data_IF_310537017351
#
_entry.id   IF_310537017351
#
_cell.length_a   1.000
_cell.length_b   1.000
_cell.length_c   1.000
_cell.angle_alpha   90.00
_cell.angle_beta   90.00
_cell.angle_gamma   90.00
#
_symmetry.space_group_name_H-M   'P 1'
#
loop_
_entity.id
_entity.type
_entity.pdbx_description
1 polymer ?
#
# COMPACT_ATOMS: atom_id res chain seq x y z
N UNK A 1 15.83 3.84 18.30
CA UNK A 1 14.41 3.27 18.24
C UNK A 1 14.55 1.81 18.23
N UNK A 2 13.80 1.24 18.77
CA UNK A 2 13.55 -0.51 17.72
C UNK A 2 12.66 0.04 16.53
N UNK A 3 13.19 -0.92 15.46
CA UNK A 3 12.26 -1.30 13.88
C UNK A 3 11.13 -1.55 14.75
N UNK A 4 10.18 -1.17 13.62
CA UNK A 4 8.67 -1.80 14.07
C UNK A 4 7.97 -2.03 12.39
N UNK A 5 7.17 -3.47 12.88
CA UNK A 5 6.93 -3.90 11.55
C UNK A 5 5.07 -4.09 11.93
N UNK A 6 4.90 -3.90 11.00
CA UNK A 6 3.19 -4.24 10.61
C UNK A 6 2.79 -4.98 9.41
N UNK A 7 1.87 -5.76 9.80
CA UNK A 7 1.48 -6.56 8.45
C UNK A 7 -0.38 -6.15 8.27
N UNK A 8 -0.42 -6.21 6.91
CA UNK A 8 -1.76 -5.64 7.23
C UNK A 8 -2.08 -6.69 5.72
N UNK A 9 -3.74 -6.73 6.15
CA UNK A 9 -4.61 -7.84 5.02
C UNK A 9 -6.04 -6.82 3.98
N UNK A 10 -6.05 -6.26 3.04
CA UNK A 10 -7.06 -5.22 2.89
C UNK A 10 -7.76 -5.72 1.33
N UNK A 11 -8.98 -5.24 1.56
CA UNK A 11 -9.96 -6.01 0.39
C UNK A 11 -9.91 -5.07 -0.67
N UNK A 12 -10.13 -5.28 -2.05
CA UNK A 12 -9.50 -3.99 -3.15
C UNK A 12 -10.55 -3.51 -3.32
N UNK A 13 -10.85 -2.94 -2.21
CA UNK A 13 -11.97 -1.71 -2.36
C UNK A 13 -11.80 -0.51 -2.02
N UNK A 14 -11.77 0.28 -2.68
CA UNK A 14 -11.52 1.78 -2.70
C UNK A 14 -11.93 2.41 -1.79
N UNK A 15 -12.94 2.39 -0.89
CA UNK A 15 -13.30 2.58 0.61
C UNK A 15 -12.60 2.21 1.43
N UNK A 16 -12.40 1.44 1.62
CA UNK A 16 -11.43 0.70 2.41
C UNK A 16 -10.09 0.85 2.18
N UNK A 17 -9.25 0.85 1.01
CA UNK A 17 -8.45 1.17 0.86
C UNK A 17 -7.92 2.67 0.96
N UNK A 18 -8.79 4.02 1.08
CA UNK A 18 -9.07 5.35 1.49
C UNK A 18 -8.45 5.18 2.36
N UNK A 19 -9.15 4.34 3.25
CA UNK A 19 -9.53 4.69 4.90
C UNK A 19 -8.22 4.12 5.54
N UNK A 20 -7.71 2.88 4.55
CA UNK A 20 -6.26 1.57 5.24
C UNK A 20 -5.06 2.96 5.28
N UNK A 21 -5.38 3.50 3.68
CA UNK A 21 -3.93 4.66 3.73
C UNK A 21 -3.96 5.80 4.64
N UNK A 22 -4.94 6.06 4.94
CA UNK A 22 -5.34 7.17 6.51
C UNK A 22 -4.32 6.37 7.47
N UNK A 23 -4.92 5.15 8.11
CA UNK A 23 -3.84 4.85 8.98
C UNK A 23 -2.83 4.54 8.70
N UNK A 24 -2.39 4.10 7.86
CA UNK A 24 -0.56 3.85 6.80
C UNK A 24 0.07 5.33 7.21
N UNK A 25 0.03 6.77 6.76
CA UNK A 25 -0.13 8.15 7.41
C UNK A 25 -0.16 8.48 8.73
N UNK A 26 -0.88 7.89 9.72
CA UNK A 26 -0.98 7.83 10.70
C UNK A 26 0.23 7.46 11.65
N UNK A 27 -0.03 6.18 11.27
CA UNK A 27 1.14 4.97 11.95
C UNK A 27 2.74 5.81 11.55
N UNK A 28 2.94 5.72 10.38
CA UNK A 28 4.12 6.48 9.76
C UNK A 28 4.43 7.63 10.51
N UNK A 29 3.38 8.16 10.26
CA UNK A 29 3.69 10.17 11.30
C UNK A 29 4.18 9.90 12.53
N UNK A 30 3.38 9.23 13.11
CA UNK A 30 4.25 9.02 14.67
C UNK A 30 5.43 8.82 15.40
N UNK A 31 6.12 8.38 13.93
CA UNK A 31 7.28 8.12 13.94
C UNK A 31 8.66 8.24 13.34
N UNK A 32 7.89 9.31 12.06
CA UNK A 32 9.11 9.88 11.09
C UNK A 32 7.96 11.21 10.45
N UNK A 33 7.40 11.89 11.33
CA UNK A 33 6.68 13.13 11.10
C UNK A 33 6.03 13.33 10.13
N UNK A 34 5.01 14.54 9.53
CA UNK A 34 4.41 14.87 9.06
C UNK A 34 4.22 14.39 7.73
N UNK A 35 5.37 14.99 6.88
CA UNK A 35 5.63 14.65 5.47
C UNK A 35 6.09 13.30 5.09
N UNK A 36 6.71 12.91 6.04
CA UNK A 36 7.10 10.95 5.59
C UNK A 36 5.69 10.32 5.47
N UNK A 37 4.93 10.29 6.76
CA UNK A 37 3.52 10.03 7.31
C UNK A 37 3.05 10.02 5.97
N UNK A 38 2.51 11.32 5.70
CA UNK A 38 1.89 11.62 4.45
C UNK A 38 2.05 10.87 3.09
N UNK A 39 3.46 10.93 2.83
CA UNK A 39 3.99 10.31 1.30
C UNK A 39 3.74 8.74 1.46
N UNK A 40 3.87 8.17 2.66
CA UNK A 40 3.37 6.62 2.45
C UNK A 40 1.97 6.66 2.74
N UNK A 41 1.23 7.56 3.02
CA UNK A 41 -0.15 7.36 2.43
C UNK A 41 -0.35 7.39 1.17
N UNK A 42 0.15 8.75 0.49
CA UNK A 42 -0.26 8.23 -0.88
C UNK A 42 0.64 7.37 -1.62
N UNK A 43 1.24 6.91 -1.26
CA UNK A 43 1.98 5.44 -2.00
C UNK A 43 1.30 4.35 -2.01
N UNK A 44 0.66 4.39 -0.61
CA UNK A 44 -0.43 3.15 -0.37
C UNK A 44 -1.62 3.48 -1.32
N UNK A 45 -2.66 4.45 -1.07
CA UNK A 45 -3.86 4.47 -1.75
C UNK A 45 -3.32 4.50 -3.46
N UNK A 46 -2.37 4.81 -4.21
CA UNK A 46 -2.14 4.85 -5.23
C UNK A 46 -1.79 3.48 -5.97
N UNK A 47 -0.90 2.89 -4.60
CA UNK A 47 -0.58 1.71 -5.22
C UNK A 47 -1.70 0.43 -5.20
N UNK A 48 -2.73 0.37 -4.18
CA UNK A 48 -3.72 -0.22 -3.87
C UNK A 48 -4.52 0.14 -4.85
N UNK A 49 -4.70 1.07 -5.13
CA UNK A 49 -6.05 1.50 -5.89
C UNK A 49 -5.76 1.03 -7.64
N UNK A 50 -4.27 1.12 -7.76
CA UNK A 50 -4.39 0.46 -9.13
C UNK A 50 -4.28 -1.08 -9.47
N UNK A 51 -3.94 -1.82 -7.72
CA UNK A 51 -4.53 -3.19 -7.57
C UNK A 51 -6.19 -2.86 -8.35
N UNK A 52 -6.65 -2.26 -7.25
CA UNK A 52 -8.27 -3.05 -7.06
C UNK A 52 -8.78 -2.43 -8.53
N UNK A 53 -8.24 -1.52 -9.17
CA UNK A 53 -8.91 -0.73 -9.95
C UNK A 53 -8.28 -2.22 -11.78
N UNK A 54 -7.65 -2.60 -11.65
CA UNK A 54 -6.54 -3.32 -12.82
C UNK A 54 -5.90 -4.44 -12.41
N UNK A 55 -6.24 -5.04 -11.46
CA UNK A 55 -5.31 -6.56 -10.91
C UNK A 55 -6.41 -7.72 -11.19
N UNK A 56 -8.03 -7.24 -11.61
CA UNK A 56 -8.76 -8.21 -12.18
C UNK A 56 -9.13 -9.20 -10.73
N UNK A 57 -8.98 -8.92 -9.77
CA UNK A 57 -9.10 -9.67 -8.64
C UNK A 57 -10.67 -10.19 -7.94
N UNK A 58 -10.39 -11.66 -7.74
CA UNK A 58 -11.87 -12.32 -6.96
C UNK A 58 -11.98 -11.62 -5.58
N UNK A 59 -13.42 -12.22 -5.44
CA UNK A 59 -13.92 -11.34 -3.97
C UNK A 59 -13.65 -11.58 -3.06
N UNK A 60 -12.04 -12.76 -2.67
CA UNK A 60 -11.58 -13.85 -1.85
C UNK A 60 -10.54 -12.84 -1.51
N UNK A 61 -9.77 -12.27 -2.33
CA UNK A 61 -8.54 -12.08 -3.02
C UNK A 61 -8.08 -10.40 -2.19
N UNK A 62 -7.03 -10.47 -1.27
CA UNK A 62 -6.58 -9.88 -0.57
C UNK A 62 -4.80 -9.22 -1.20
N UNK A 63 -4.96 -7.84 -0.56
CA UNK A 63 -3.81 -6.97 -0.92
C UNK A 63 -3.18 -6.89 0.35
N UNK A 64 -1.70 -7.91 0.44
CA UNK A 64 -1.15 -7.88 1.65
C UNK A 64 -0.23 -6.87 1.91
N UNK A 65 -0.10 -5.98 2.71
CA UNK A 65 0.89 -4.58 2.94
C UNK A 65 1.62 -4.96 4.16
N UNK A 66 2.95 -4.97 3.68
CA UNK A 66 3.86 -4.84 4.82
C UNK A 66 4.22 -3.81 5.46
N UNK A 67 4.61 -3.18 6.12
CA UNK A 67 5.30 -2.02 6.51
C UNK A 67 6.03 -2.17 7.60
N UNK A 68 7.69 -1.26 7.59
CA UNK A 68 8.40 -1.49 8.23
C UNK A 68 9.23 -0.32 8.39
N UNK A 69 8.69 0.04 9.85
CA UNK A 69 9.40 1.58 10.11
C UNK A 69 10.74 0.92 10.99
N UNK A 70 11.99 1.96 10.21
CA UNK A 70 13.52 2.12 10.99
C UNK A 70 13.75 3.36 11.62
N UNK A 71 15.13 3.70 11.89
CA UNK A 71 15.34 4.47 12.01
C UNK A 71 15.60 5.88 11.03
N UNK A 72 15.75 5.71 9.76
CA UNK A 72 15.85 6.33 8.81
C UNK A 72 15.13 6.16 7.52
N UNK A 73 14.36 5.10 7.49
CA UNK A 73 13.40 4.42 6.53
C UNK A 73 12.14 4.33 7.10
N UNK A 74 11.34 4.05 5.92
CA UNK A 74 9.81 3.31 6.36
C UNK A 74 9.91 2.52 4.29
N UNK A 75 9.88 1.10 4.86
CA UNK A 75 9.82 0.29 3.78
C UNK A 75 8.24 -0.14 3.93
N UNK A 76 7.84 0.15 2.93
CA UNK A 76 6.30 -0.39 2.12
C UNK A 76 6.58 -1.43 1.42
N UNK A 77 6.20 -2.41 1.30
CA UNK A 77 5.98 -3.88 0.26
C UNK A 77 4.54 -4.34 0.23
N UNK A 78 3.99 -4.02 -1.02
CA UNK A 78 2.66 -4.49 -1.38
C UNK A 78 2.45 -5.90 -2.31
N UNK A 79 1.92 -6.54 -2.11
CA UNK A 79 2.10 -7.80 -3.07
C UNK A 79 0.49 -8.47 -3.16
N UNK A 80 0.03 -8.60 -4.45
CA UNK A 80 -1.12 -8.70 -4.27
C UNK A 80 -1.26 -10.42 -5.24
N UNK A 81 -2.29 -10.83 -6.00
CA UNK A 81 -2.50 -12.06 -6.56
C UNK A 81 -3.34 -11.94 -7.86
N UNK A 82 -3.03 -10.49 -8.32
CA UNK A 82 -3.45 -9.99 -9.91
C UNK A 82 -2.48 -10.54 -10.40
N UNK A 83 -3.37 -10.88 -12.12
CA UNK A 83 -2.52 -11.25 -12.96
C UNK A 83 -1.12 -10.29 -12.93
N UNK A 84 -0.10 -10.83 -13.45
CA UNK A 84 1.10 -9.65 -13.23
C UNK A 84 0.96 -8.76 -14.66
N UNK A 85 1.05 -7.50 -14.37
CA UNK A 85 0.77 -6.18 -15.18
C UNK A 85 2.60 -6.84 -16.64
N UNK A 86 2.64 -6.72 -17.43
CA UNK A 86 3.42 -6.97 -18.10
C UNK A 86 2.97 -5.28 -19.07
N UNK A 87 4.69 -4.71 -18.99
CA UNK A 87 4.34 -2.99 -19.48
C UNK A 87 4.68 -3.29 -21.18
N UNK A 88 5.19 -4.37 -21.16
CA UNK A 88 5.62 -4.15 -22.82
C UNK A 88 4.33 -4.55 -23.59
N UNK A 89 3.10 -5.57 -23.14
CA UNK A 89 1.67 -5.40 -23.38
C UNK A 89 0.93 -4.56 -23.73
N UNK A 90 0.82 -3.51 -23.18
CA UNK A 90 0.06 -2.39 -22.80
C UNK A 90 0.20 -1.54 -24.05
N UNK A 91 -0.32 -0.72 -25.06
CA UNK A 91 -0.39 0.33 -25.84
C UNK A 91 0.04 1.60 -24.80
N UNK A 92 0.92 2.30 -25.41
CA UNK A 92 1.37 4.05 -24.42
C UNK A 92 -0.18 4.67 -24.91
N UNK A 93 -0.57 5.35 -23.93
CA UNK A 93 -1.76 6.06 -23.97
C UNK A 93 -1.57 7.30 -25.27
#
# INVERSE_FOLDING_TARGET
>A
MGEKNYRFMVKPDLGRIDAFSAKVSDIVRKSMGNETGFRAGLIVIEACSNIAKHGELGEDELISVDLTIGEDRVTITIEDTSKKFNPLEVDEP
#
